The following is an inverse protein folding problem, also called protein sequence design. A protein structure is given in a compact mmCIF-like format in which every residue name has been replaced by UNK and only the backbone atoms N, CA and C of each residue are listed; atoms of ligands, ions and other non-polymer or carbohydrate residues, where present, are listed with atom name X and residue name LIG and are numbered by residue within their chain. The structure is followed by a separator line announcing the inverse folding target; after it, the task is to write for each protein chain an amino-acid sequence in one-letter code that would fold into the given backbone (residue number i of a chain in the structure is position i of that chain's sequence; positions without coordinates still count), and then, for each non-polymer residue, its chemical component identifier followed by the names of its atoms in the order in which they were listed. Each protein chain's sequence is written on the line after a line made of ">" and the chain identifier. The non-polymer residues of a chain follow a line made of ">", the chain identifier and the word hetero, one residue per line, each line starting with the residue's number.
data_IF_996641005004
#
_entry.id   IF_996641005004
#
_cell.length_a   1.000
_cell.length_b   1.000
_cell.length_c   1.000
_cell.angle_alpha   90.00
_cell.angle_beta   90.00
_cell.angle_gamma   90.00
#
_symmetry.space_group_name_H-M   'P 1'
#
loop_
_entity.id
_entity.type
_entity.pdbx_description
1 polymer ?
#
# COMPACT_ATOMS: atom_id res chain seq x y z
N UNK A 1 29.68 38.55 -36.30
CA UNK A 1 28.14 38.54 -36.03
C UNK A 1 27.38 37.61 -36.07
N UNK A 2 27.26 36.97 -35.58
CA UNK A 2 25.91 35.51 -35.38
C UNK A 2 24.09 36.34 -36.13
N UNK A 3 24.32 35.59 -37.01
CA UNK A 3 22.95 36.47 -37.99
C UNK A 3 22.25 35.86 -36.97
N UNK A 4 20.69 36.72 -36.99
CA UNK A 4 19.59 36.72 -36.81
C UNK A 4 19.47 35.15 -36.16
N UNK A 5 19.10 34.41 -37.85
CA UNK A 5 18.78 33.21 -38.58
C UNK A 5 19.46 32.07 -37.68
N UNK A 6 20.76 32.05 -37.27
CA UNK A 6 21.68 31.47 -36.67
C UNK A 6 21.15 31.25 -35.05
N UNK A 7 20.60 32.38 -34.21
CA UNK A 7 20.35 32.14 -33.16
C UNK A 7 19.02 31.80 -32.88
N UNK A 8 17.81 31.77 -33.78
CA UNK A 8 16.55 31.14 -33.97
C UNK A 8 16.90 29.81 -34.11
N UNK A 9 17.85 29.25 -34.56
CA UNK A 9 18.07 28.12 -35.31
C UNK A 9 18.42 27.14 -33.84
N UNK A 10 19.22 27.45 -33.26
CA UNK A 10 19.49 27.48 -31.60
C UNK A 10 18.93 27.60 -30.79
N UNK A 11 17.92 28.09 -30.43
CA UNK A 11 16.86 28.46 -29.48
C UNK A 11 15.51 27.80 -29.81
N UNK A 12 15.65 26.60 -31.29
CA UNK A 12 14.79 25.81 -31.65
C UNK A 12 15.26 24.88 -31.27
N UNK A 13 16.61 24.45 -31.54
CA UNK A 13 17.59 23.02 -31.03
C UNK A 13 17.79 23.00 -29.41
N UNK A 14 17.35 24.27 -28.73
CA UNK A 14 17.15 24.02 -27.13
C UNK A 14 15.76 23.52 -26.48
N UNK A 15 14.84 23.63 -27.64
CA UNK A 15 13.52 23.65 -27.35
C UNK A 15 13.38 21.99 -27.45
N UNK A 16 14.24 21.29 -28.06
CA UNK A 16 14.11 19.52 -28.10
C UNK A 16 14.38 18.89 -27.20
N UNK A 17 15.07 19.20 -26.53
CA UNK A 17 15.99 18.89 -25.29
C UNK A 17 14.57 18.85 -23.96
N UNK A 18 13.92 19.23 -23.89
CA UNK A 18 13.60 19.40 -22.88
C UNK A 18 11.56 18.10 -22.68
N UNK A 19 12.09 17.86 -23.64
CA UNK A 19 10.73 16.03 -23.57
C UNK A 19 11.56 15.67 -22.31
N UNK A 20 10.84 15.54 -20.94
CA UNK A 20 11.40 15.18 -20.23
C UNK A 20 11.40 13.89 -19.76
N UNK A 21 12.55 13.27 -19.62
CA UNK A 21 12.60 11.91 -18.74
C UNK A 21 11.55 11.76 -17.76
N UNK A 22 10.37 10.80 -18.31
CA UNK A 22 9.33 9.96 -17.43
C UNK A 22 10.77 9.13 -16.61
N UNK A 23 11.00 9.79 -15.60
CA UNK A 23 11.73 8.80 -14.83
C UNK A 23 10.61 8.49 -14.09
N UNK A 24 10.57 6.68 -14.40
CA UNK A 24 9.70 6.08 -14.05
C UNK A 24 10.81 6.21 -12.37
N UNK A 25 10.11 7.07 -11.59
CA UNK A 25 9.76 6.72 -9.74
C UNK A 25 9.75 5.41 -9.90
N UNK A 26 10.80 4.19 -9.99
CA UNK A 26 10.72 3.13 -9.10
C UNK A 26 10.78 3.58 -7.70
N UNK A 27 9.42 3.60 -6.37
CA UNK A 27 9.42 3.74 -5.66
C UNK A 27 10.29 2.66 -5.11
N UNK A 28 11.28 2.92 -4.47
CA UNK A 28 11.67 1.62 -3.30
C UNK A 28 11.03 0.97 -3.00
N UNK A 29 10.97 0.09 -3.06
CA UNK A 29 10.08 -1.32 -2.58
C UNK A 29 10.65 -1.30 -1.41
N UNK A 30 9.91 -0.39 -0.51
CA UNK A 30 10.44 -0.53 1.33
C UNK A 30 10.08 -1.84 1.74
N UNK A 31 9.12 -2.99 1.08
CA UNK A 31 8.52 -3.95 1.36
C UNK A 31 9.78 -5.21 1.14
N UNK A 32 10.54 -4.93 0.36
CA UNK A 32 11.34 -6.03 0.08
C UNK A 32 12.61 -5.95 0.87
N UNK A 33 12.83 -5.26 1.18
CA UNK A 33 14.37 -4.79 2.17
C UNK A 33 13.71 -5.29 3.71
N UNK A 34 12.79 -5.15 3.95
CA UNK A 34 12.23 -5.79 5.47
C UNK A 34 11.92 -7.09 5.67
N UNK A 35 11.36 -7.75 4.29
CA UNK A 35 11.28 -8.95 3.92
C UNK A 35 12.33 -10.08 4.25
N UNK A 36 13.39 -9.43 3.98
CA UNK A 36 14.93 -10.33 3.88
C UNK A 36 15.56 -9.69 5.47
N UNK A 37 15.21 -9.36 6.43
CA UNK A 37 15.28 -9.39 7.70
C UNK A 37 14.59 -9.54 8.38
N UNK A 38 13.37 -9.93 8.29
CA UNK A 38 12.16 -11.16 9.50
C UNK A 38 12.15 -12.62 8.65
N UNK A 39 12.58 -13.26 9.41
CA UNK A 39 11.98 -14.67 9.12
C UNK A 39 10.25 -14.74 8.96
N UNK A 40 9.74 -15.93 8.07
CA UNK A 40 8.58 -16.73 7.98
C UNK A 40 7.91 -16.46 9.40
N UNK A 41 8.77 -17.29 10.67
CA UNK A 41 8.41 -17.82 11.36
C UNK A 41 8.15 -16.69 12.78
N UNK A 42 9.06 -15.86 12.29
CA UNK A 42 9.12 -14.49 13.31
C UNK A 42 8.04 -13.28 13.33
N UNK A 43 7.76 -12.91 11.73
CA UNK A 43 6.75 -12.30 11.05
C UNK A 43 5.37 -13.16 11.65
N UNK A 44 4.93 -14.07 11.55
CA UNK A 44 3.82 -14.85 12.30
C UNK A 44 3.72 -15.10 13.67
N UNK A 45 4.57 -14.83 14.44
CA UNK A 45 5.17 -15.15 15.48
C UNK A 45 4.60 -13.60 16.22
N UNK A 46 5.42 -12.01 15.31
CA UNK A 46 5.01 -10.89 15.79
C UNK A 46 3.39 -10.58 15.75
N UNK A 47 2.62 -11.08 14.05
CA UNK A 47 1.44 -11.13 14.43
C UNK A 47 0.39 -11.34 15.03
N UNK A 48 0.85 -12.86 15.91
CA UNK A 48 -0.05 -13.44 16.53
C UNK A 48 0.39 -12.43 18.00
N UNK A 49 1.12 -12.06 18.11
CA UNK A 49 0.91 -11.43 19.11
C UNK A 49 0.27 -9.68 18.91
N UNK A 50 0.57 -8.91 17.93
CA UNK A 50 0.25 -7.62 17.63
C UNK A 50 -1.70 -8.11 17.50
N UNK A 51 -2.06 -9.22 17.34
CA UNK A 51 -3.85 -9.79 16.95
C UNK A 51 -4.16 -10.01 18.13
N UNK A 52 -3.71 -10.31 19.47
CA UNK A 52 -4.06 -10.55 21.17
C UNK A 52 -4.23 -9.58 21.26
N UNK A 53 -3.09 -8.56 21.16
CA UNK A 53 -3.32 -7.16 21.87
C UNK A 53 -4.17 -6.39 20.99
N UNK A 54 -4.33 -6.10 19.87
CA UNK A 54 -5.45 -5.57 19.33
C UNK A 54 -6.91 -5.79 19.77
N UNK A 55 -6.89 -7.44 19.98
CA UNK A 55 -8.28 -8.01 20.29
C UNK A 55 -8.27 -7.42 21.83
N UNK A 56 -7.48 -7.29 22.56
CA UNK A 56 -7.70 -6.88 23.86
C UNK A 56 -7.77 -4.84 23.91
N UNK A 57 -7.29 -4.29 23.64
CA UNK A 57 -7.87 -3.30 23.45
C UNK A 57 -8.28 -2.21 22.54
N UNK A 58 -8.83 -2.61 21.51
CA UNK A 58 -9.99 -2.56 21.04
C UNK A 58 -11.28 -3.54 20.88
N UNK A 59 -12.15 -2.48 20.58
CA UNK A 59 -13.59 -3.16 20.19
C UNK A 59 -13.63 -3.49 18.60
N UNK A 60 -14.17 -5.33 19.01
CA UNK A 60 -14.15 -5.68 17.06
C UNK A 60 -15.61 -6.28 17.15
N UNK A 61 -15.73 -5.11 15.76
CA UNK A 61 -17.48 -5.56 14.87
C UNK A 61 -17.15 -6.89 14.01
N UNK A 62 -18.37 -7.67 15.35
CA UNK A 62 -18.75 -8.64 14.34
C UNK A 62 -20.02 -8.62 13.94
N UNK A 63 -20.31 -8.20 12.40
CA UNK A 63 -20.81 -8.28 11.64
C UNK A 63 -20.77 -9.41 10.71
N UNK A 64 -21.09 -10.39 10.26
CA UNK A 64 -20.98 -11.05 9.06
C UNK A 64 -21.27 -10.43 7.38
N UNK A 65 -22.22 -9.67 7.09
CA UNK A 65 -22.25 -8.84 5.79
C UNK A 65 -21.39 -8.04 5.58
N UNK A 66 -21.08 -7.49 6.70
CA UNK A 66 -19.58 -6.13 6.38
C UNK A 66 -18.22 -7.09 6.32
N UNK A 67 -18.17 -8.09 7.09
CA UNK A 67 -16.98 -8.89 7.15
C UNK A 67 -16.76 -9.68 5.72
N UNK A 68 -18.07 -10.13 5.02
CA UNK A 68 -17.57 -11.08 3.68
C UNK A 68 -17.03 -10.33 2.80
N UNK A 69 -18.36 -8.69 2.74
CA UNK A 69 -18.16 -7.86 1.93
C UNK A 69 -16.54 -6.91 1.73
N UNK A 70 -16.24 -6.85 3.40
CA UNK A 70 -14.78 -6.29 2.93
C UNK A 70 -13.63 -7.42 2.72
N UNK A 71 -13.73 -8.92 3.16
CA UNK A 71 -12.70 -9.52 2.66
C UNK A 71 -12.98 -9.22 0.97
N UNK A 72 -14.10 -10.01 0.43
CA UNK A 72 -14.47 -9.69 -0.93
C UNK A 72 -13.18 -8.64 -1.74
N UNK A 73 -13.93 -7.33 -1.09
CA UNK A 73 -12.96 -6.17 -1.92
C UNK A 73 -11.69 -6.23 -1.74
N UNK A 74 -11.05 -6.96 -0.31
CA UNK A 74 -9.48 -6.57 0.01
C UNK A 74 -8.78 -7.87 -1.33
N UNK A 75 -9.29 -9.09 -1.79
CA UNK A 75 -9.28 -9.72 -2.58
C UNK A 75 -9.69 -9.56 -4.04
N UNK A 76 -10.39 -8.63 -3.98
CA UNK A 76 -10.31 -7.90 -5.36
C UNK A 76 -9.29 -7.09 -5.31
N UNK A 77 -8.63 -6.41 -5.01
CA UNK A 77 -7.57 -5.50 -4.59
C UNK A 77 -6.40 -6.12 -4.38
N UNK A 78 -6.30 -7.41 -3.60
CA UNK A 78 -4.86 -8.27 -3.91
C UNK A 78 -4.58 -8.81 -4.76
N UNK A 79 -5.56 -9.27 -6.06
CA UNK A 79 -5.86 -9.87 -7.45
C UNK A 79 -4.49 -8.77 -8.01
N UNK A 80 -5.03 -7.74 -7.89
CA UNK A 80 -4.00 -6.82 -9.09
C UNK A 80 -2.57 -6.07 -8.30
N UNK A 81 -2.45 -7.01 -7.14
CA UNK A 81 -1.09 -6.40 -6.69
C UNK A 81 -0.16 -7.82 -7.38
N UNK A 82 1.23 -7.49 -6.96
CA UNK A 82 2.32 -8.73 -6.96
C UNK A 82 2.50 -9.62 -6.03
N UNK A 83 1.48 -9.58 -4.80
CA UNK A 83 1.91 -10.01 -3.69
C UNK A 83 1.37 -11.49 -3.87
N UNK A 84 2.00 -12.04 -3.22
CA UNK A 84 2.04 -13.85 -3.33
C UNK A 84 0.36 -13.76 -1.95
N UNK A 85 -0.39 -14.73 -3.01
CA UNK A 85 -1.51 -14.94 -2.19
C UNK A 85 -1.55 -15.61 -0.96
N UNK A 86 -0.90 -14.86 0.01
CA UNK A 86 -0.94 -15.59 1.51
C UNK A 86 -2.24 -14.99 2.13
N UNK A 87 -3.34 -16.00 2.93
CA UNK A 87 -4.23 -16.17 3.46
C UNK A 87 -4.12 -14.71 4.36
N UNK A 88 -4.72 -13.99 4.43
CA UNK A 88 -4.82 -12.70 5.50
C UNK A 88 -6.25 -12.87 6.72
N UNK A 89 -5.88 -12.30 7.45
CA UNK A 89 -6.93 -12.09 8.51
C UNK A 89 -7.47 -10.69 8.78
N UNK A 90 -9.10 -10.54 8.27
CA UNK A 90 -9.39 -9.29 8.69
C UNK A 90 -9.97 -9.33 10.02
N UNK A 91 -9.69 -7.79 10.78
CA UNK A 91 -10.58 -7.58 11.77
C UNK A 91 -11.09 -6.02 11.42
N UNK A 92 -12.46 -5.93 11.87
CA UNK A 92 -13.37 -4.47 11.71
C UNK A 92 -13.61 -4.08 12.78
N UNK A 93 -12.70 -2.97 13.30
CA UNK A 93 -12.52 -2.30 14.65
C UNK A 93 -13.63 -0.97 14.51
N UNK A 94 -14.21 -1.23 15.79
CA UNK A 94 -15.75 -0.34 16.33
C UNK A 94 -14.86 1.15 16.21
N UNK A 95 -14.25 1.40 15.57
CA UNK A 95 -13.81 3.23 15.74
C UNK A 95 -14.39 4.00 14.47
N UNK A 96 -15.07 5.24 14.84
CA UNK A 96 -15.78 5.79 13.80
C UNK A 96 -14.44 6.96 13.10
N UNK A 97 -12.70 6.82 13.85
CA UNK A 97 -12.03 7.63 12.44
C UNK A 97 -12.08 6.73 10.88
N UNK A 98 -11.22 7.35 10.14
CA UNK A 98 -11.29 7.13 8.85
C UNK A 98 -9.94 6.13 8.68
N UNK A 99 -9.96 4.93 9.25
CA UNK A 99 -7.99 4.11 8.81
C UNK A 99 -8.76 2.78 8.38
N UNK A 100 -7.54 2.47 7.86
CA UNK A 100 -6.90 1.05 7.54
C UNK A 100 -5.59 0.87 7.63
N UNK A 101 -5.37 -0.31 8.07
CA UNK A 101 -3.60 -0.72 8.36
C UNK A 101 -3.23 -2.28 8.23
N UNK A 102 -2.09 -2.48 7.90
CA UNK A 102 -1.77 -3.76 7.29
C UNK A 102 -0.59 -4.53 8.87
N UNK A 103 -0.64 -5.36 9.31
CA UNK A 103 0.31 -5.72 10.41
C UNK A 103 1.15 -6.89 9.92
N UNK A 104 2.06 -6.97 9.93
CA UNK A 104 2.83 -8.45 10.33
C UNK A 104 2.23 -9.73 10.18
N UNK A 105 2.25 -10.67 9.62
CA UNK A 105 1.45 -12.07 9.63
C UNK A 105 0.14 -11.86 9.20
N UNK A 106 0.00 -11.17 7.94
CA UNK A 106 -1.23 -10.74 7.28
C UNK A 106 -2.11 -10.38 7.43
N UNK A 107 -2.61 -9.77 8.75
CA UNK A 107 -3.19 -8.63 9.64
C UNK A 107 -3.57 -7.70 8.44
N UNK A 108 -5.26 -7.35 8.66
CA UNK A 108 -5.68 -6.12 7.78
C UNK A 108 -6.49 -5.93 9.06
N UNK A 109 -6.66 -4.45 9.29
CA UNK A 109 -7.06 -3.75 10.02
C UNK A 109 -8.16 -2.63 9.46
N UNK A 110 -9.35 -2.53 9.50
CA UNK A 110 -10.15 -1.49 8.68
C UNK A 110 -11.40 -1.27 9.91
N UNK A 111 -10.93 0.42 10.32
CA UNK A 111 -11.86 1.28 11.12
C UNK A 111 -13.40 1.26 10.54
N UNK A 112 -14.24 0.93 11.14
CA UNK A 112 -16.12 0.38 10.78
C UNK A 112 -16.11 2.56 10.34
N UNK A 113 -15.95 3.30 10.45
CA UNK A 113 -15.88 4.90 10.30
C UNK A 113 -15.68 4.94 8.41
N UNK A 114 -14.96 3.60 7.96
CA UNK A 114 -15.12 3.81 6.35
C UNK A 114 -16.19 2.98 6.17
N UNK A 115 -17.05 2.49 6.80
CA UNK A 115 -18.23 1.82 5.91
C UNK A 115 -19.39 2.81 6.12
N UNK A 116 -19.39 4.14 6.49
CA UNK A 116 -20.70 5.12 6.76
C UNK A 116 -20.79 6.02 5.67
#
# INVERSE_FOLDING_TARGET
>A
MIKKTTLALLLILMSIYSYGQESSIELPLIGDRLSGAVSETEEEALGRQFLRDLKRESAILYDPIVQEWTELFIYKIGEKSKVNKKAFELLIIEDNNLNAFAAPGGIIGVNAGLFK
#
